data_IF_486994473497
#
_entry.id   IF_486994473497
#
_cell.length_a   1.000
_cell.length_b   1.000
_cell.length_c   1.000
_cell.angle_alpha   90.00
_cell.angle_beta   90.00
_cell.angle_gamma   90.00
#
_symmetry.space_group_name_H-M   'P 1'
#
loop_
_entity.id
_entity.type
_entity.pdbx_description
1 polymer ?
#
# COMPACT_ATOMS: atom_id res chain seq x y z
N UNK A 1 18.97 19.69 9.82
CA UNK A 1 19.38 18.53 9.63
C UNK A 1 20.51 18.66 10.37
N UNK A 2 21.00 17.69 11.14
CA UNK A 2 22.63 17.50 12.41
C UNK A 2 22.70 16.49 11.49
N UNK A 3 23.87 16.91 11.75
CA UNK A 3 25.22 15.64 11.02
C UNK A 3 25.74 15.76 12.35
N UNK A 4 26.58 13.88 12.53
CA UNK A 4 27.26 13.87 13.70
C UNK A 4 28.70 13.71 12.86
N UNK A 5 29.50 14.14 13.69
CA UNK A 5 31.12 14.41 12.75
C UNK A 5 31.93 13.92 14.38
N UNK A 6 32.10 12.96 14.41
CA UNK A 6 32.71 11.97 15.64
C UNK A 6 31.71 11.44 16.97
N UNK A 7 31.67 12.64 18.03
CA UNK A 7 31.17 12.75 18.96
C UNK A 7 29.96 13.66 19.29
N UNK A 8 30.26 14.65 18.44
CA UNK A 8 29.49 16.16 18.29
C UNK A 8 28.84 15.78 17.18
N UNK A 9 27.20 16.52 17.67
CA UNK A 9 26.24 17.10 16.42
C UNK A 9 27.02 18.32 15.91
N UNK A 10 26.81 18.36 14.32
CA UNK A 10 27.11 19.77 13.84
C UNK A 10 25.34 20.10 13.26
N UNK A 11 25.42 21.26 12.55
CA UNK A 11 24.45 22.01 12.03
C UNK A 11 25.02 21.70 10.53
N UNK A 12 23.98 21.08 9.98
CA UNK A 12 23.99 21.03 8.40
C UNK A 12 23.37 21.77 7.60
N UNK A 13 23.41 21.89 6.16
CA UNK A 13 22.62 22.75 5.51
C UNK A 13 21.23 22.20 5.38
N UNK A 14 20.53 23.10 5.37
CA UNK A 14 19.16 22.64 5.51
C UNK A 14 18.24 22.75 4.44
N UNK A 15 17.36 21.98 4.37
CA UNK A 15 16.61 21.18 2.91
C UNK A 15 16.04 22.49 2.55
N UNK A 16 15.52 22.52 1.32
CA UNK A 16 15.40 23.64 0.52
C UNK A 16 13.63 23.69 0.67
N UNK A 17 13.17 22.81 0.90
CA UNK A 17 11.54 22.71 1.33
C UNK A 17 11.47 21.69 2.92
N UNK A 18 10.88 22.54 3.72
CA UNK A 18 10.34 21.79 4.94
C UNK A 18 9.57 20.61 4.58
N UNK A 19 9.65 19.58 5.58
CA UNK A 19 9.51 18.33 5.39
C UNK A 19 8.88 17.94 6.85
N UNK A 20 7.25 17.89 6.98
CA UNK A 20 6.94 17.34 7.68
C UNK A 20 6.28 16.30 7.94
N UNK A 21 5.94 15.50 8.85
CA UNK A 21 4.84 13.85 8.87
C UNK A 21 5.96 12.98 8.23
N UNK A 22 7.30 12.30 8.22
CA UNK A 22 7.36 11.41 7.35
C UNK A 22 7.01 9.97 7.79
N UNK A 23 5.89 9.82 7.63
CA UNK A 23 5.45 8.17 7.24
C UNK A 23 6.52 6.92 6.66
N UNK A 24 7.13 5.94 7.78
CA UNK A 24 8.08 5.67 7.21
C UNK A 24 9.48 5.52 6.35
N UNK A 25 10.34 5.77 6.86
CA UNK A 25 11.97 6.00 6.47
C UNK A 25 11.82 7.04 4.95
N UNK A 26 11.94 8.53 5.40
CA UNK A 26 11.55 9.45 4.18
C UNK A 26 13.28 9.47 3.63
N UNK A 27 14.05 8.79 4.18
CA UNK A 27 15.52 9.13 3.76
C UNK A 27 16.46 7.82 3.23
N UNK A 28 17.20 7.76 2.39
CA UNK A 28 18.31 6.51 1.92
C UNK A 28 19.66 7.00 1.34
N UNK A 29 20.60 6.57 2.07
CA UNK A 29 21.59 6.52 1.60
C UNK A 29 21.91 5.72 0.78
N UNK A 30 22.76 6.39 -0.58
CA UNK A 30 23.54 5.66 -1.94
C UNK A 30 24.11 6.57 -2.46
N UNK A 31 25.32 5.99 -2.86
CA UNK A 31 26.78 6.52 -3.67
C UNK A 31 27.17 8.09 -2.77
N UNK A 32 26.83 7.72 -1.31
CA UNK A 32 27.53 9.09 -0.64
C UNK A 32 26.75 10.39 -0.72
N UNK A 33 25.64 10.30 -0.98
CA UNK A 33 24.16 10.99 -1.56
C UNK A 33 23.01 10.38 -0.41
N UNK A 34 22.30 11.44 -0.06
CA UNK A 34 21.27 11.29 1.02
C UNK A 34 19.99 11.96 0.07
N UNK A 35 19.18 10.94 -0.07
CA UNK A 35 18.43 11.20 -0.97
C UNK A 35 16.86 11.31 0.10
N UNK A 36 16.48 12.08 0.05
CA UNK A 36 14.96 12.73 1.09
C UNK A 36 13.77 12.87 -0.04
N UNK A 37 12.75 11.76 0.16
CA UNK A 37 11.41 11.50 0.05
C UNK A 37 10.49 11.57 0.80
N UNK A 38 8.98 12.62 0.17
CA UNK A 38 8.10 12.67 1.14
C UNK A 38 7.90 13.88 2.11
N UNK A 39 7.18 13.96 2.91
CA UNK A 39 6.59 15.39 3.63
C UNK A 39 6.33 16.50 3.15
N UNK A 40 5.91 16.88 1.81
CA UNK A 40 6.04 17.73 1.43
C UNK A 40 4.06 18.09 1.16
N UNK A 41 3.68 18.78 1.34
CA UNK A 41 1.94 19.47 1.14
C UNK A 41 1.75 19.07 -0.09
N UNK A 42 0.66 18.81 -0.37
CA UNK A 42 -0.28 18.37 -1.97
C UNK A 42 -0.03 19.29 -3.08
N UNK A 43 0.60 20.88 -2.50
CA UNK A 43 0.64 22.21 -3.36
C UNK A 43 2.24 22.22 -3.52
N UNK A 44 3.12 21.27 -2.78
CA UNK A 44 4.40 21.26 -3.71
C UNK A 44 4.68 20.30 -4.53
N UNK A 45 4.04 20.29 -5.81
CA UNK A 45 4.57 19.53 -6.30
C UNK A 45 5.56 19.18 -6.83
N UNK A 46 6.55 20.52 -7.43
CA UNK A 46 7.97 20.29 -8.14
C UNK A 46 8.83 20.34 -7.34
N UNK A 47 8.62 19.90 -5.90
CA UNK A 47 10.04 19.95 -4.78
C UNK A 47 9.71 18.42 -4.23
N UNK A 48 9.03 17.71 -4.57
CA UNK A 48 8.84 16.53 -3.93
C UNK A 48 9.82 15.46 -3.39
N UNK A 49 11.16 15.29 -3.72
CA UNK A 49 12.06 15.43 -3.06
C UNK A 49 13.48 15.82 -3.73
N UNK A 50 14.60 15.95 -2.54
CA UNK A 50 15.68 15.84 -2.75
C UNK A 50 16.51 15.64 -2.16
N UNK A 51 18.27 15.51 -3.05
CA UNK A 51 19.17 14.30 -2.56
C UNK A 51 19.92 15.34 -2.47
N UNK A 52 21.00 15.42 -0.40
CA UNK A 52 21.82 16.20 -0.19
C UNK A 52 23.65 15.24 -0.87
N UNK A 53 23.95 16.66 -1.55
CA UNK A 53 25.46 15.72 -1.78
C UNK A 53 26.40 16.19 -0.56
N UNK A 54 26.85 14.52 0.23
CA UNK A 54 27.72 15.12 1.44
C UNK A 54 29.39 15.70 1.18
N UNK A 55 29.55 15.45 0.04
CA UNK A 55 30.96 16.40 -0.13
C UNK A 55 31.01 17.52 -0.34
N UNK A 56 29.72 18.12 -1.66
CA UNK A 56 29.19 19.28 -1.94
C UNK A 56 28.94 20.21 -0.89
N UNK A 57 27.78 19.15 0.20
CA UNK A 57 27.38 19.89 0.98
C UNK A 57 26.17 20.18 0.27
N UNK A 58 25.79 20.08 -1.11
CA UNK A 58 24.56 20.98 -1.85
C UNK A 58 23.29 20.56 -1.59
N UNK A 59 22.38 20.72 -1.44
CA UNK A 59 21.20 20.19 -1.93
C UNK A 59 20.28 20.16 -3.24
N UNK A 60 20.19 19.22 -4.21
CA UNK A 60 19.36 19.72 -5.28
C UNK A 60 18.21 18.81 -5.49
N UNK A 61 17.17 19.41 -6.07
CA UNK A 61 16.08 19.04 -6.81
C UNK A 61 16.09 17.35 -6.96
N UNK A 62 15.49 16.70 -6.88
CA UNK A 62 15.25 15.06 -7.36
C UNK A 62 14.47 15.42 -8.60
N UNK A 63 14.75 14.49 -10.13
CA UNK A 63 14.06 14.77 -10.91
C UNK A 63 12.36 14.30 -11.27
N UNK A 64 12.15 14.90 -11.47
CA UNK A 64 10.16 14.86 -11.57
C UNK A 64 10.01 13.10 -12.25
N UNK A 65 8.89 12.16 -10.92
CA UNK A 65 8.73 11.31 -11.96
C UNK A 65 7.35 10.98 -12.26
N UNK A 66 7.13 12.21 -13.08
CA UNK A 66 5.72 12.35 -13.22
C UNK A 66 4.40 12.42 -12.11
N UNK A 67 3.44 12.53 -12.78
CA UNK A 67 2.22 12.96 -11.70
C UNK A 67 1.43 11.98 -10.90
N UNK A 68 1.57 10.47 -11.42
CA UNK A 68 1.27 9.08 -11.40
C UNK A 68 1.99 8.80 -9.82
N UNK A 69 3.29 8.75 -9.83
CA UNK A 69 3.99 8.51 -8.54
C UNK A 69 4.10 9.67 -6.80
N UNK A 70 3.56 11.02 -7.95
CA UNK A 70 3.31 11.85 -6.99
C UNK A 70 2.61 12.19 -5.62
N UNK A 71 1.07 11.38 -6.88
CA UNK A 71 -0.34 11.11 -5.97
C UNK A 71 -0.34 10.18 -5.44
N UNK A 72 0.82 8.93 -5.60
CA UNK A 72 1.15 8.25 -3.93
C UNK A 72 1.44 8.10 -2.94
N UNK A 73 1.07 7.23 -1.85
CA UNK A 73 1.67 7.33 -0.87
C UNK A 73 3.02 6.52 -0.65
N UNK A 74 3.61 6.75 -0.49
CA UNK A 74 5.21 6.22 -0.44
C UNK A 74 5.23 5.34 0.76
N UNK A 75 5.50 4.07 0.67
CA UNK A 75 5.51 3.04 1.91
C UNK A 75 6.49 2.32 1.83
N UNK A 76 7.68 3.34 1.50
CA UNK A 76 9.20 2.44 1.97
C UNK A 76 10.21 2.84 0.76
N UNK A 77 11.44 3.34 0.58
CA UNK A 77 12.51 3.30 -0.14
C UNK A 77 13.70 2.50 0.37
N UNK A 78 13.98 2.17 -0.47
CA UNK A 78 15.71 1.25 -0.06
C UNK A 78 16.48 1.76 -1.43
N UNK A 79 17.81 1.45 -1.07
CA UNK A 79 19.11 1.25 -2.08
C UNK A 79 19.30 0.29 -2.64
N UNK A 80 19.11 -0.56 -3.62
CA UNK A 80 19.58 -1.59 -4.07
C UNK A 80 20.26 -2.18 -5.40
N UNK A 81 21.20 -2.44 -5.74
CA UNK A 81 21.98 -2.38 -6.59
C UNK A 81 22.53 -1.28 -7.31
N UNK A 82 22.96 -0.13 -6.50
CA UNK A 82 23.02 0.98 -7.11
C UNK A 82 22.16 1.88 -7.37
N UNK A 83 20.86 1.52 -7.61
CA UNK A 83 19.31 2.42 -7.70
C UNK A 83 18.50 2.43 -6.21
N UNK A 84 17.87 3.41 -6.40
CA UNK A 84 16.57 3.46 -5.71
C UNK A 84 15.57 2.79 -6.04
N UNK A 85 14.65 1.96 -4.81
CA UNK A 85 13.74 1.71 -5.16
C UNK A 85 12.49 2.36 -4.33
N UNK A 86 11.53 2.65 -4.64
CA UNK A 86 10.37 3.16 -3.94
C UNK A 86 8.92 2.45 -3.88
N UNK A 87 8.78 2.03 -3.11
CA UNK A 87 7.57 1.17 -3.18
C UNK A 87 6.42 2.30 -2.44
N UNK A 88 5.38 2.41 -3.23
CA UNK A 88 4.28 3.34 -3.24
C UNK A 88 2.85 2.40 -3.36
N UNK A 89 1.92 2.98 -2.80
CA UNK A 89 0.45 2.54 -2.77
C UNK A 89 -0.49 3.67 -3.42
N UNK A 90 -0.85 3.22 -4.70
CA UNK A 90 -1.75 4.51 -4.76
C UNK A 90 -3.13 4.43 -4.62
N UNK A 91 -4.20 5.70 -4.96
CA UNK A 91 -5.26 6.06 -4.60
C UNK A 91 -6.27 4.62 -4.44
N UNK A 92 -5.74 3.82 -6.02
CA UNK A 92 -6.46 2.36 -5.77
C UNK A 92 -6.41 1.22 -4.89
N UNK A 93 -5.17 1.43 -3.99
CA UNK A 93 -4.42 0.67 -2.97
C UNK A 93 -3.67 -0.48 -3.40
N UNK A 94 -3.23 -0.42 -4.77
CA UNK A 94 -1.90 -0.50 -5.70
C UNK A 94 -0.72 -0.75 -4.99
N UNK A 95 -0.40 -1.61 -4.94
CA UNK A 95 1.18 -1.60 -4.46
C UNK A 95 2.04 -1.61 -5.97
N UNK A 96 2.43 -0.20 -5.99
CA UNK A 96 3.48 -0.46 -7.42
C UNK A 96 5.51 -0.09 -6.90
N UNK A 97 6.05 -0.16 -7.34
CA UNK A 97 7.90 -0.30 -7.04
C UNK A 97 8.23 0.95 -8.53
N UNK A 98 8.57 1.86 -7.87
CA UNK A 98 9.25 2.65 -9.10
C UNK A 98 10.91 2.36 -8.68
N UNK A 99 11.60 2.48 -10.00
CA UNK A 99 13.21 2.80 -9.52
C UNK A 99 13.60 3.80 -10.39
N UNK A 100 14.61 4.89 -9.76
CA UNK A 100 15.38 5.34 -9.97
C UNK A 100 17.09 5.06 -10.21
N UNK A 101 17.70 5.50 -11.24
CA UNK A 101 18.78 5.81 -11.97
C UNK A 101 19.80 6.33 -11.27
N UNK A 102 20.53 6.92 -9.92
CA UNK A 102 21.00 8.00 -10.26
C UNK A 102 22.13 8.57 -11.56
N UNK A 103 22.66 7.59 -12.09
CA UNK A 103 23.34 7.69 -13.14
C UNK A 103 23.19 8.45 -14.65
N UNK A 104 21.74 7.61 -14.64
CA UNK A 104 21.40 8.32 -15.85
C UNK A 104 20.19 9.37 -15.63
N UNK A 105 19.91 9.65 -13.80
CA UNK A 105 19.15 10.84 -13.62
C UNK A 105 17.39 10.30 -14.33
N UNK A 106 16.97 9.23 -14.35
CA UNK A 106 16.07 8.56 -14.71
C UNK A 106 14.86 7.40 -13.43
N UNK A 107 14.14 7.50 -14.05
CA UNK A 107 12.72 6.83 -13.31
C UNK A 107 12.57 6.03 -14.51
N UNK A 108 12.49 4.66 -14.34
CA UNK A 108 12.02 3.51 -15.16
C UNK A 108 10.47 3.59 -14.87
N UNK A 109 9.98 2.74 -15.76
CA UNK A 109 8.82 2.45 -15.63
C UNK A 109 8.16 1.73 -14.07
N UNK A 110 6.80 1.70 -13.83
CA UNK A 110 7.23 1.07 -12.70
C UNK A 110 6.50 -0.66 -12.28
N UNK A 111 6.92 -1.13 -11.75
CA UNK A 111 6.38 -2.96 -11.58
C UNK A 111 5.60 -2.59 -10.90
N UNK A 112 4.23 -3.50 -10.99
CA UNK A 112 3.28 -3.59 -10.12
C UNK A 112 3.75 -4.90 -8.76
N UNK A 113 3.63 -4.49 -7.86
CA UNK A 113 3.83 -5.83 -6.36
C UNK A 113 2.84 -7.00 -6.91
N UNK A 114 3.02 -7.47 -7.14
CA UNK A 114 2.42 -9.07 -6.62
C UNK A 114 2.06 -8.85 -4.92
N UNK A 115 0.42 -8.10 -5.27
CA UNK A 115 -0.35 -8.69 -3.56
C UNK A 115 -0.46 -9.94 -3.95
N UNK A 116 -0.76 -10.41 -2.51
CA UNK A 116 -0.76 -11.74 -2.54
C UNK A 116 -2.94 -11.83 -2.73
N UNK A 117 -2.37 -11.53 -4.55
CA UNK A 117 -4.18 -11.29 -5.04
C UNK A 117 -4.60 -13.16 -4.84
N UNK A 118 -5.10 -13.30 -3.74
CA UNK A 118 -5.84 -14.63 -3.58
C UNK A 118 -7.45 -14.90 -4.35
N UNK A 119 -7.34 -14.88 -5.63
CA UNK A 119 -8.49 -15.45 -6.79
C UNK A 119 -9.38 -16.22 -6.14
N UNK A 120 -10.24 -16.13 -5.73
CA UNK A 120 -11.68 -17.08 -5.72
C UNK A 120 -12.50 -17.13 -6.77
N UNK A 121 -12.92 -18.03 -7.49
CA UNK A 121 -14.05 -18.15 -8.85
C UNK A 121 -15.30 -18.69 -8.02
N UNK A 122 -16.65 -17.46 -8.30
CA UNK A 122 -17.79 -17.59 -8.15
C UNK A 122 -18.82 -17.38 -9.19
N UNK A 123 -19.46 -18.95 -9.53
CA UNK A 123 -20.47 -18.99 -11.01
C UNK A 123 -19.83 -18.16 -11.86
N UNK A 124 -18.05 -19.00 -12.18
CA UNK A 124 -17.66 -18.13 -13.33
C UNK A 124 -17.20 -16.63 -13.34
N UNK A 125 -17.19 -16.25 -12.25
CA UNK A 125 -16.66 -14.60 -11.94
C UNK A 125 -15.60 -14.61 -10.98
N UNK A 126 -14.45 -14.16 -11.34
CA UNK A 126 -13.08 -14.36 -10.51
C UNK A 126 -13.39 -12.98 -9.30
N UNK A 127 -13.18 -13.32 -8.14
CA UNK A 127 -13.18 -12.46 -7.36
C UNK A 127 -11.67 -12.01 -6.57
N UNK A 128 -10.90 -11.01 -5.99
CA UNK A 128 -10.06 -10.76 -4.82
C UNK A 128 -10.00 -10.04 -4.22
N UNK A 129 -9.62 -10.01 -3.21
CA UNK A 129 -9.70 -8.74 -2.07
C UNK A 129 -7.99 -8.27 -1.73
N UNK A 130 -8.11 -6.71 -1.77
CA UNK A 130 -6.73 -6.47 -1.07
C UNK A 130 -7.15 -6.02 0.22
N UNK A 131 -6.21 -5.02 1.04
CA UNK A 131 -6.23 -5.50 2.16
C UNK A 131 -7.72 -3.99 2.55
N UNK A 132 -8.13 -3.74 1.70
CA UNK A 132 -9.24 -2.80 1.84
C UNK A 132 -10.19 -2.62 1.06
N UNK A 133 -10.36 -3.28 -0.02
CA UNK A 133 -11.69 -3.34 -1.79
C UNK A 133 -11.66 -5.00 -1.53
N UNK A 134 -12.78 -5.49 -2.12
CA UNK A 134 -12.95 -6.42 -2.91
C UNK A 134 -13.14 -5.88 -4.56
N UNK A 135 -12.41 -7.02 -5.58
CA UNK A 135 -12.82 -6.71 -6.54
C UNK A 135 -13.52 -7.74 -7.67
N UNK A 136 -14.19 -7.44 -8.41
CA UNK A 136 -14.66 -8.70 -9.37
C UNK A 136 -13.85 -8.36 -10.70
N UNK A 137 -13.16 -9.37 -11.13
CA UNK A 137 -12.89 -9.49 -13.21
C UNK A 137 -13.61 -9.29 -13.97
N UNK A 138 -13.86 -8.07 -14.58
CA UNK A 138 -15.22 -7.82 -15.62
C UNK A 138 -14.50 -8.44 -16.84
N UNK A 139 -14.69 -9.42 -17.55
CA UNK A 139 -14.15 -10.30 -18.49
C UNK A 139 -14.64 -9.27 -19.75
N UNK A 140 -15.86 -8.72 -20.16
CA UNK A 140 -15.97 -8.12 -21.39
C UNK A 140 -15.10 -6.84 -21.35
N UNK A 141 -14.80 -6.07 -20.26
CA UNK A 141 -13.99 -4.98 -20.50
C UNK A 141 -12.14 -5.39 -20.13
N UNK A 142 -12.44 -6.66 -19.91
CA UNK A 142 -10.90 -6.81 -19.58
C UNK A 142 -9.80 -6.14 -18.35
N UNK A 143 -10.78 -5.73 -16.91
CA UNK A 143 -10.31 -5.12 -15.85
C UNK A 143 -10.90 -5.79 -14.79
N UNK A 144 -10.14 -5.34 -13.35
CA UNK A 144 -10.38 -5.37 -12.39
C UNK A 144 -11.80 -4.21 -11.81
N UNK A 145 -13.16 -4.34 -11.40
CA UNK A 145 -13.42 -3.66 -10.98
C UNK A 145 -14.07 -3.66 -9.44
N UNK A 146 -14.03 -2.79 -8.95
CA UNK A 146 -14.43 -2.38 -7.27
C UNK A 146 -16.26 -3.56 -7.40
N UNK A 147 -16.03 -4.07 -6.09
CA UNK A 147 -17.25 -4.73 -5.61
C UNK A 147 -18.32 -3.51 -4.82
N UNK A 148 -19.31 -3.00 -5.00
CA UNK A 148 -20.10 -2.05 -4.11
C UNK A 148 -20.80 -3.05 -3.22
N UNK A 149 -20.83 -1.83 -2.53
CA UNK A 149 -21.80 -2.11 -0.95
C UNK A 149 -21.26 -2.97 0.23
N UNK A 150 -19.72 -2.82 -0.37
CA UNK A 150 -19.08 -3.36 1.13
C UNK A 150 -18.45 -2.29 2.00
N UNK A 151 -18.62 -1.14 2.05
CA UNK A 151 -18.74 0.10 2.37
C UNK A 151 -18.30 -0.37 4.51
N UNK A 152 -19.03 -1.30 4.29
CA UNK A 152 -19.31 -1.41 6.09
C UNK A 152 -17.78 -2.17 6.42
N UNK A 153 -17.52 -2.90 5.81
CA UNK A 153 -15.78 -3.68 5.74
C UNK A 153 -14.74 -2.25 5.47
N UNK A 154 -15.04 -1.42 5.01
CA UNK A 154 -14.10 -0.57 4.99
C UNK A 154 -13.02 0.13 6.42
N UNK A 155 -11.70 -0.21 5.96
CA UNK A 155 -11.32 0.07 7.53
C UNK A 155 -10.52 -1.00 8.79
N UNK A 156 -11.18 -1.82 8.02
CA UNK A 156 -10.95 -3.48 8.24
C UNK A 156 -9.49 -3.85 7.32
N UNK A 157 -8.15 -4.67 8.11
CA UNK A 157 -7.78 -5.42 7.18
C UNK A 157 -7.90 -6.63 6.65
N UNK A 158 -8.16 -6.29 5.82
CA UNK A 158 -8.74 -8.21 5.05
C UNK A 158 -7.85 -8.95 4.92
N UNK A 159 -7.60 -9.98 5.80
CA UNK A 159 -6.82 -11.30 6.30
C UNK A 159 -6.62 -12.42 4.50
N UNK A 160 -8.45 -12.92 4.58
CA UNK A 160 -8.68 -14.00 3.72
C UNK A 160 -9.91 -13.71 3.01
N UNK A 161 -9.96 -14.85 1.75
CA UNK A 161 -11.07 -14.72 0.67
C UNK A 161 -11.60 -16.26 0.79
N UNK A 162 -12.81 -16.31 0.79
CA UNK A 162 -12.98 -18.08 0.59
C UNK A 162 -14.22 -18.30 0.02
N UNK A 163 -14.36 -19.24 -0.78
CA UNK A 163 -15.98 -19.58 -1.22
C UNK A 163 -16.46 -20.72 -0.15
N UNK A 164 -17.77 -20.49 0.13
CA UNK A 164 -18.83 -21.11 0.63
C UNK A 164 -19.94 -20.96 0.35
N UNK A 165 -21.03 -21.81 0.11
CA UNK A 165 -21.91 -22.36 -0.17
C UNK A 165 -22.42 -20.79 -1.66
N UNK A 166 -21.39 -20.99 -2.57
CA UNK A 166 -21.62 -20.29 -3.64
C UNK A 166 -21.62 -18.52 -3.47
N UNK A 167 -20.94 -18.15 -1.93
CA UNK A 167 -20.94 -16.90 -1.48
C UNK A 167 -19.60 -16.74 -1.30
N UNK A 168 -19.01 -15.65 -1.30
CA UNK A 168 -17.94 -14.90 -0.26
C UNK A 168 -17.62 -15.08 1.15
N UNK A 169 -17.00 -15.85 1.83
CA UNK A 169 -16.57 -15.69 2.81
C UNK A 169 -15.26 -14.77 3.04
N UNK A 170 -15.25 -13.96 3.66
CA UNK A 170 -14.62 -12.94 3.62
C UNK A 170 -14.30 -12.55 5.09
N UNK A 171 -12.61 -13.04 5.23
CA UNK A 171 -11.63 -12.91 6.76
C UNK A 171 -11.45 -11.53 6.90
N UNK A 172 -11.24 -10.74 7.83
CA UNK A 172 -10.60 -9.65 8.10
C UNK A 172 -10.15 -8.73 9.61
N UNK A 173 -9.26 -8.59 9.77
CA UNK A 173 -8.65 -8.37 11.31
C UNK A 173 -9.42 -6.70 12.18
N UNK A 174 -9.95 -6.43 13.02
CA UNK A 174 -10.17 -5.25 13.61
C UNK A 174 -9.83 -3.84 13.41
N UNK A 175 -9.62 -2.75 13.57
CA UNK A 175 -8.77 -1.34 13.45
C UNK A 175 -7.94 -1.79 15.08
N UNK A 176 -6.45 -1.51 14.68
CA UNK A 176 -5.53 -1.60 15.53
C UNK A 176 -5.72 -0.19 16.77
N UNK A 177 -6.63 -0.56 17.50
CA UNK A 177 -6.03 0.13 18.81
C UNK A 177 -5.18 -0.19 19.65
N UNK A 178 -4.33 0.96 19.93
CA UNK A 178 -2.89 0.54 19.99
C UNK A 178 -2.71 0.28 21.63
N UNK A 179 -4.00 -0.15 21.91
CA UNK A 179 -3.43 -0.31 24.12
C UNK A 179 -4.51 -1.81 23.72
N UNK A 180 -4.84 -2.76 22.94
CA UNK A 180 -5.35 -3.98 23.23
C UNK A 180 -4.32 -4.79 23.01
N UNK A 181 -3.86 -5.88 23.77
CA UNK A 181 -3.17 -6.85 23.28
C UNK A 181 -3.22 -7.68 23.02
N UNK A 182 -4.74 -7.99 22.10
CA UNK A 182 -5.21 -9.14 21.22
C UNK A 182 -6.12 -7.91 19.83
N UNK A 183 -6.52 -8.80 19.04
CA UNK A 183 -7.34 -8.72 17.74
C UNK A 183 -8.14 -9.39 18.12
N UNK A 184 -8.96 -8.84 17.13
CA UNK A 184 -10.36 -9.58 16.67
C UNK A 184 -10.12 -9.69 15.11
N UNK A 185 -10.46 -11.20 14.90
CA UNK A 185 -10.69 -12.18 13.41
C UNK A 185 -12.12 -12.06 13.30
N UNK A 186 -12.54 -10.78 12.55
CA UNK A 186 -14.05 -11.04 11.86
C UNK A 186 -14.22 -11.95 11.07
N UNK A 187 -15.36 -12.78 10.58
CA UNK A 187 -15.68 -13.20 8.99
C UNK A 187 -17.15 -12.39 8.86
N UNK A 188 -17.41 -12.25 7.36
CA UNK A 188 -18.49 -11.84 6.62
C UNK A 188 -18.69 -12.81 5.65
N UNK A 189 -19.98 -13.22 5.74
CA UNK A 189 -20.67 -13.84 4.05
C UNK A 189 -21.26 -12.97 3.02
N UNK A 190 -21.02 -13.27 2.21
CA UNK A 190 -21.16 -12.07 1.46
C UNK A 190 -21.61 -12.43 -0.19
N UNK A 191 -23.31 -12.15 -0.55
CA UNK A 191 -23.66 -12.50 -1.75
C UNK A 191 -23.42 -11.56 -2.38
N UNK A 192 -22.58 -12.13 -3.74
CA UNK A 192 -22.29 -11.55 -5.11
C UNK A 192 -23.59 -11.15 -5.64
N UNK A 193 -23.82 -10.15 -6.18
CA UNK A 193 -25.15 -9.82 -7.35
C UNK A 193 -24.56 -9.07 -8.06
N UNK A 194 -24.94 -9.24 -9.48
CA UNK A 194 -24.39 -8.55 -10.76
C UNK A 194 -25.44 -8.16 -11.41
N UNK A 195 -25.36 -6.66 -11.25
CA UNK A 195 -26.87 -5.14 -11.44
C UNK A 195 -27.09 -5.53 -13.01
N UNK A 196 -28.30 -5.16 -13.23
CA UNK A 196 -28.58 -4.41 -14.57
C UNK A 196 -27.53 -3.62 -15.62
N UNK A 197 -26.91 -2.93 -14.97
CA UNK A 197 -25.81 -1.85 -15.05
C UNK A 197 -24.33 -2.68 -15.29
N UNK A 198 -24.44 -4.07 -15.15
CA UNK A 198 -23.21 -4.42 -15.21
C UNK A 198 -21.99 -4.75 -13.94
N UNK A 199 -22.80 -3.80 -12.94
CA UNK A 199 -21.86 -3.37 -11.47
C UNK A 199 -21.78 -4.83 -10.73
N UNK A 200 -21.58 -5.39 -10.07
CA UNK A 200 -21.35 -6.48 -9.23
C UNK A 200 -21.62 -5.43 -7.61
N UNK A 201 -22.55 -5.75 -6.95
CA UNK A 201 -22.93 -5.38 -5.71
C UNK A 201 -22.58 -6.78 -4.72
N UNK A 202 -22.21 -6.32 -3.46
CA UNK A 202 -22.02 -7.12 -2.14
C UNK A 202 -23.21 -7.23 -1.16
N UNK A 203 -23.66 -7.79 -0.74
CA UNK A 203 -24.78 -8.05 0.03
C UNK A 203 -24.23 -8.87 1.38
N UNK A 204 -23.90 -8.24 2.72
CA UNK A 204 -23.63 -8.80 3.45
C UNK A 204 -24.58 -9.51 4.24
N UNK A 205 -24.77 -11.15 4.19
CA UNK A 205 -26.06 -11.72 4.30
C UNK A 205 -25.65 -11.69 6.52
N UNK A 206 -24.34 -11.92 6.45
CA UNK A 206 -23.87 -11.80 8.15
C UNK A 206 -22.38 -11.41 8.31
N UNK A 207 -22.03 -11.10 9.50
CA UNK A 207 -20.64 -10.70 9.98
C UNK A 207 -20.53 -10.76 11.65
N UNK A 208 -19.62 -11.48 12.02
CA UNK A 208 -19.73 -11.94 13.24
C UNK A 208 -17.84 -12.11 13.22
N UNK A 209 -17.36 -12.15 15.24
CA UNK A 209 -16.28 -12.34 15.57
C UNK A 209 -15.73 -13.66 15.43
N UNK A 210 -14.94 -14.20 14.89
CA UNK A 210 -14.64 -15.68 14.58
C UNK A 210 -13.61 -16.29 16.02
N UNK A 211 -12.71 -15.15 15.91
CA UNK A 211 -11.69 -15.35 17.37
C UNK A 211 -10.92 -14.55 17.52
N UNK A 212 -10.72 -14.01 19.03
CA UNK A 212 -10.07 -13.22 19.18
C UNK A 212 -8.33 -13.98 19.65
N UNK A 213 -7.41 -13.37 19.29
CA UNK A 213 -6.22 -13.48 19.02
C UNK A 213 -4.93 -12.70 19.63
N UNK A 214 -3.83 -13.07 20.46
CA UNK A 214 -2.71 -12.24 20.60
C UNK A 214 -2.55 -11.54 19.25
N UNK A 215 -1.74 -10.43 19.34
CA UNK A 215 -2.08 -8.66 18.10
C UNK A 215 -0.33 -9.33 17.27
N UNK A 216 0.32 -10.28 17.99
CA UNK A 216 1.48 -10.86 16.94
C UNK A 216 1.10 -12.15 16.04
N UNK A 217 -0.35 -12.43 16.14
CA UNK A 217 -0.74 -13.71 15.50
C UNK A 217 -1.20 -13.28 14.20
N UNK A 218 -0.14 -14.30 13.28
CA UNK A 218 -0.98 -13.94 11.76
C UNK A 218 -2.04 -15.16 10.83
N UNK A 219 -2.74 -14.86 10.06
CA UNK A 219 -3.88 -15.11 9.54
C UNK A 219 -3.25 -16.54 8.51
N UNK A 220 -2.89 -17.79 8.53
CA UNK A 220 -2.27 -18.78 7.21
C UNK A 220 -3.16 -18.84 6.41
N UNK A 221 -4.42 -19.56 6.65
CA UNK A 221 -5.45 -20.25 6.19
C UNK A 221 -6.90 -20.56 6.85
N UNK A 222 -7.86 -20.87 5.82
CA UNK A 222 -9.16 -21.00 6.44
C UNK A 222 -9.31 -22.47 5.57
N UNK A 223 -10.13 -23.40 5.86
CA UNK A 223 -10.46 -24.50 5.72
C UNK A 223 -11.97 -24.54 5.98
N UNK A 224 -12.78 -24.76 4.77
CA UNK A 224 -14.53 -24.86 5.20
C UNK A 224 -14.37 -26.14 4.49
N UNK A 225 -14.91 -26.84 5.29
CA UNK A 225 -15.38 -28.19 5.12
C UNK A 225 -17.21 -28.42 4.69
N UNK A 226 -17.35 -29.08 3.52
CA UNK A 226 -18.53 -29.44 2.88
C UNK A 226 -19.53 -30.33 4.03
N UNK A 227 -20.44 -29.59 4.93
CA UNK A 227 -21.29 -30.39 5.54
C UNK A 227 -22.34 -30.80 4.64
#
# INVERSE_FOLDING_TARGET
MKVRIGTAWGEAPRMTVPRARAMNAPAVVLNEKIYVMTGCKEDESTNWAEVFNTKTQIWEPLQDPGTELRSCLIKGVRARQGKLNVKVCDKEHMMKRYVYDPEQRRWDKFTLLRQRVRVRWIDNVRYSCNHKYCYWYDSELVEWRKVMGLDLLHGYVMAEITRHAGKLLIFFWDRFGQSDPNKKLWCALVAPERSHSGEVWGHIEWTDVVRTVPQTSTFVRCVVERV
#
